data_IF_627282734702
#
_entry.id   IF_627282734702
#
_cell.length_a   1.000
_cell.length_b   1.000
_cell.length_c   1.000
_cell.angle_alpha   90.00
_cell.angle_beta   90.00
_cell.angle_gamma   90.00
#
_symmetry.space_group_name_H-M   'P 1'
#
loop_
_entity.id
_entity.type
_entity.pdbx_description
1 polymer ?
#
# COMPACT_ATOMS: atom_id res chain seq x y z
N UNK A 1 3.87 67.59 2.51
CA UNK A 1 4.07 66.06 3.94
C UNK A 1 3.20 65.10 3.24
N UNK A 2 4.32 63.34 3.65
CA UNK A 2 4.12 62.35 3.37
C UNK A 2 3.79 61.82 2.00
N UNK A 3 5.11 61.48 0.97
CA UNK A 3 5.52 60.65 1.43
C UNK A 3 4.74 59.33 -0.01
N UNK A 4 4.88 58.84 -1.06
CA UNK A 4 4.86 58.25 -1.92
C UNK A 4 5.25 56.83 -1.07
N UNK A 5 4.52 55.87 -1.19
CA UNK A 5 4.52 54.45 -0.87
C UNK A 5 5.20 53.71 -2.28
N UNK A 6 6.58 53.45 -2.16
CA UNK A 6 7.06 53.28 -3.25
C UNK A 6 6.86 51.67 -3.23
N UNK A 7 6.05 50.71 -3.61
CA UNK A 7 6.48 49.20 -4.58
C UNK A 7 7.76 48.97 -4.25
N UNK A 8 8.72 47.85 -4.83
CA UNK A 8 9.76 47.59 -4.86
C UNK A 8 10.33 46.95 -3.87
N UNK A 9 9.81 45.47 -3.38
CA UNK A 9 10.77 44.46 -2.85
C UNK A 9 10.18 43.02 -2.94
N UNK A 10 10.33 42.88 -4.15
CA UNK A 10 10.36 41.61 -4.92
C UNK A 10 11.96 40.98 -5.00
N UNK A 11 12.51 40.87 -3.46
CA UNK A 11 13.85 40.21 -3.43
C UNK A 11 13.89 38.73 -4.50
N UNK A 12 15.16 38.81 -5.16
CA UNK A 12 15.31 37.03 -5.85
C UNK A 12 15.29 36.47 -5.04
N UNK A 13 14.86 36.23 -3.83
CA UNK A 13 15.07 35.56 -2.57
C UNK A 13 13.86 35.05 -2.09
N UNK A 14 12.52 35.72 -2.55
CA UNK A 14 11.16 35.48 -3.04
C UNK A 14 10.85 34.08 -3.66
N UNK A 15 11.38 33.86 -4.95
CA UNK A 15 11.02 33.09 -5.74
C UNK A 15 11.72 31.65 -5.52
N UNK A 16 12.52 31.84 -5.11
CA UNK A 16 13.53 30.65 -4.12
C UNK A 16 12.71 29.86 -3.50
N UNK A 17 11.80 30.44 -2.51
CA UNK A 17 10.89 29.76 -1.54
C UNK A 17 9.64 29.54 -2.20
N UNK A 18 9.05 30.56 -3.18
CA UNK A 18 7.91 29.79 -4.00
C UNK A 18 8.54 28.33 -5.10
N UNK A 19 9.37 28.59 -5.44
CA UNK A 19 9.77 26.66 -5.96
C UNK A 19 9.45 25.74 -4.98
N UNK A 20 10.42 26.11 -3.83
CA UNK A 20 11.07 24.87 -2.88
C UNK A 20 9.68 24.46 -2.30
N UNK A 21 8.38 25.39 -1.61
CA UNK A 21 7.50 24.64 -1.40
C UNK A 21 6.14 24.70 -2.38
N UNK A 22 6.42 24.88 -4.09
CA UNK A 22 5.57 24.21 -4.82
C UNK A 22 6.07 22.55 -5.67
N UNK A 23 7.73 22.87 -5.27
CA UNK A 23 8.64 21.45 -5.65
C UNK A 23 8.05 20.46 -3.82
N UNK A 24 7.89 20.49 -3.10
CA UNK A 24 7.42 19.81 -2.12
C UNK A 24 5.51 19.49 -2.22
N UNK A 25 4.86 20.53 -2.65
CA UNK A 25 3.46 19.99 -2.87
C UNK A 25 3.10 19.13 -4.06
N UNK A 26 4.22 19.56 -5.08
CA UNK A 26 3.96 18.45 -6.22
C UNK A 26 4.38 17.22 -5.55
N UNK A 27 5.62 17.29 -5.06
CA UNK A 27 6.18 15.72 -4.41
C UNK A 27 5.12 14.91 -3.60
N UNK A 28 4.42 15.75 -2.94
CA UNK A 28 3.47 15.21 -1.48
C UNK A 28 2.24 14.97 -2.49
N UNK A 29 1.74 15.57 -3.35
CA UNK A 29 0.56 15.04 -4.46
C UNK A 29 0.95 13.64 -5.05
N UNK A 30 2.20 13.78 -5.50
CA UNK A 30 2.87 13.10 -6.44
C UNK A 30 2.76 11.22 -5.53
N UNK A 31 3.31 11.87 -4.05
CA UNK A 31 4.48 10.72 -3.57
C UNK A 31 2.79 10.02 -2.74
N UNK A 32 2.24 9.09 -3.48
CA UNK A 32 1.73 7.83 -2.40
C UNK A 32 1.01 6.63 -3.47
N UNK A 33 1.30 6.86 -4.70
CA UNK A 33 0.65 6.21 -5.51
C UNK A 33 1.88 4.94 -5.27
N UNK A 34 1.85 4.07 -3.90
CA UNK A 34 3.15 2.79 -4.15
C UNK A 34 2.29 2.15 -5.09
N UNK A 35 2.82 1.39 -6.55
CA UNK A 35 2.37 0.22 -7.35
C UNK A 35 2.68 -0.32 -5.75
N UNK A 36 1.58 -0.87 -5.26
CA UNK A 36 1.44 -2.34 -4.92
C UNK A 36 1.38 -2.94 -6.12
N UNK A 37 2.86 -3.53 -6.73
CA UNK A 37 2.74 -4.47 -7.57
C UNK A 37 1.99 -5.74 -6.80
N UNK A 38 0.79 -6.19 -8.02
CA UNK A 38 0.04 -6.79 -7.74
C UNK A 38 1.05 -8.18 -8.09
N UNK A 39 1.61 -9.03 -7.18
CA UNK A 39 1.83 -9.93 -7.43
C UNK A 39 1.33 -10.86 -8.63
N UNK A 40 1.94 -11.05 -9.62
CA UNK A 40 1.63 -11.81 -10.86
C UNK A 40 1.18 -13.00 -11.25
N UNK A 41 1.59 -13.37 -10.01
CA UNK A 41 1.39 -15.30 -9.87
C UNK A 41 -0.18 -15.39 -9.66
N UNK A 42 -1.04 -14.97 -9.79
CA UNK A 42 -2.04 -15.22 -8.92
C UNK A 42 -2.67 -15.46 -7.93
N UNK A 43 -1.21 -15.97 -7.29
CA UNK A 43 -1.19 -15.96 -5.46
C UNK A 43 -2.01 -14.82 -4.43
N UNK A 44 -2.88 -15.78 -3.56
CA UNK A 44 -3.55 -14.96 -2.86
C UNK A 44 -2.78 -15.03 -1.45
N UNK A 45 -2.52 -13.82 -0.66
CA UNK A 45 -2.42 -13.52 0.76
C UNK A 45 -3.21 -13.65 1.88
N UNK A 46 -3.27 -14.45 2.53
CA UNK A 46 -3.97 -14.52 3.91
C UNK A 46 -3.42 -15.30 5.01
N UNK A 47 -3.45 -14.26 6.20
CA UNK A 47 -3.05 -14.02 7.50
C UNK A 47 -0.72 -14.61 7.73
N UNK A 48 -0.50 -13.03 6.79
CA UNK A 48 0.62 -13.19 6.46
C UNK A 48 1.24 -14.24 5.67
N UNK A 49 0.55 -15.42 4.92
CA UNK A 49 1.07 -16.57 4.16
C UNK A 49 0.41 -16.15 3.09
N UNK A 50 1.06 -17.34 1.96
CA UNK A 50 0.83 -17.12 0.46
C UNK A 50 0.34 -18.19 0.38
N UNK A 51 -1.13 -18.39 -1.02
CA UNK A 51 -1.57 -19.65 -1.33
C UNK A 51 -1.76 -19.26 -2.85
N UNK A 52 -1.72 -20.41 -3.36
CA UNK A 52 -1.45 -20.60 -5.29
C UNK A 52 -2.78 -20.02 -4.93
N UNK A 53 -3.19 -19.89 -6.68
CA UNK A 53 -4.35 -19.86 -7.37
C UNK A 53 -4.85 -21.42 -7.12
N UNK A 54 -6.72 -21.01 -7.15
CA UNK A 54 -7.83 -22.06 -6.86
C UNK A 54 -7.91 -22.56 -5.61
N UNK A 55 -6.69 -22.43 -4.62
CA UNK A 55 -6.49 -22.73 -3.40
C UNK A 55 -8.30 -22.29 -2.71
N UNK A 56 -9.23 -23.29 -2.08
CA UNK A 56 -10.25 -23.19 -1.01
C UNK A 56 -10.16 -23.19 0.06
N UNK A 57 -10.63 -22.04 0.58
CA UNK A 57 -10.76 -22.10 1.98
C UNK A 57 -11.85 -21.09 2.94
N UNK A 58 -12.08 -21.65 4.55
CA UNK A 58 -13.24 -21.03 4.99
C UNK A 58 -12.72 -19.73 5.76
N UNK A 59 -13.27 -18.48 5.69
CA UNK A 59 -13.62 -17.66 6.54
C UNK A 59 -14.86 -17.52 6.91
N UNK A 60 -14.56 -18.10 8.47
CA UNK A 60 -15.67 -18.41 9.42
C UNK A 60 -17.55 -18.93 8.82
N UNK A 61 -18.10 -18.32 8.51
CA UNK A 61 -19.32 -19.30 7.48
C UNK A 61 -19.41 -18.96 6.02
N UNK A 62 -18.00 -18.08 5.41
CA UNK A 62 -17.77 -18.03 4.00
C UNK A 62 -16.72 -18.97 3.51
N UNK A 63 -17.17 -19.72 2.14
CA UNK A 63 -16.18 -20.26 1.35
C UNK A 63 -15.40 -19.50 0.47
N UNK A 64 -14.27 -19.20 0.62
CA UNK A 64 -13.17 -18.35 -0.38
C UNK A 64 -12.68 -19.00 -1.25
N UNK A 65 -12.56 -18.59 -2.60
CA UNK A 65 -11.47 -19.05 -3.59
C UNK A 65 -10.57 -17.82 -3.79
N UNK A 66 -9.13 -18.36 -3.72
CA UNK A 66 -8.65 -17.27 -4.26
C UNK A 66 -8.24 -17.57 -6.21
N UNK A 67 -8.41 -16.82 -6.38
CA UNK A 67 -8.69 -16.15 -8.21
C UNK A 67 -7.63 -15.22 -8.64
N UNK A 68 -7.10 -15.11 -9.40
CA UNK A 68 -6.25 -13.95 -9.70
C UNK A 68 -5.61 -13.21 -8.98
N UNK A 69 -5.12 -14.01 -7.36
CA UNK A 69 -4.73 -12.53 -6.87
C UNK A 69 -5.58 -12.18 -5.70
N UNK A 70 -6.54 -12.98 -5.87
CA UNK A 70 -7.59 -11.52 -5.09
C UNK A 70 -8.48 -13.67 -4.56
N UNK A 71 -8.88 -12.84 -2.93
CA UNK A 71 -9.89 -14.09 -2.25
C UNK A 71 -11.52 -13.94 -2.87
N UNK A 72 -12.06 -14.57 -3.56
CA UNK A 72 -13.44 -14.63 -4.48
C UNK A 72 -14.20 -15.59 -3.65
N UNK A 73 -15.76 -15.08 -2.98
CA UNK A 73 -16.49 -15.85 -2.20
C UNK A 73 -17.57 -16.98 -2.88
N UNK A 74 -17.06 -18.04 -3.08
CA UNK A 74 -17.90 -19.36 -4.16
C UNK A 74 -18.83 -19.91 -2.95
N UNK A 75 -18.90 -19.85 -2.00
CA UNK A 75 -20.21 -20.31 -1.15
C UNK A 75 -20.59 -20.28 0.64
N UNK A 76 -20.60 -21.02 1.17
CA UNK A 76 -21.03 -21.07 2.82
C UNK A 76 -19.88 -22.71 2.66
N UNK A 77 -19.53 -22.42 4.37
CA UNK A 77 -18.48 -22.94 4.88
C UNK A 77 -18.91 -23.98 5.16
N UNK A 78 -19.42 -25.25 5.34
CA UNK A 78 -20.76 -26.32 6.28
C UNK A 78 -19.52 -27.04 7.11
N UNK A 79 -19.08 -26.64 8.60
CA UNK A 79 -18.53 -27.35 9.49
C UNK A 79 -16.93 -26.45 9.70
N UNK A 80 -15.93 -27.42 10.37
CA UNK A 80 -14.63 -26.96 9.94
C UNK A 80 -13.43 -27.71 9.19
N UNK A 81 -13.94 -27.35 8.19
CA UNK A 81 -12.69 -27.23 6.93
C UNK A 81 -11.62 -27.17 7.51
N UNK A 82 -10.75 -27.76 7.17
CA UNK A 82 -9.51 -27.75 7.36
C UNK A 82 -8.63 -26.99 6.54
N UNK A 83 -7.66 -26.01 6.89
CA UNK A 83 -7.15 -24.54 6.18
C UNK A 83 -6.28 -25.51 5.49
N UNK A 84 -6.25 -25.39 3.59
CA UNK A 84 -4.89 -25.60 3.22
C UNK A 84 -3.40 -25.53 3.69
N UNK A 85 -2.11 -26.22 2.99
CA UNK A 85 -1.29 -25.68 3.52
C UNK A 85 -0.71 -24.37 2.45
N UNK A 86 -0.18 -23.46 3.37
CA UNK A 86 0.74 -22.11 2.61
C UNK A 86 1.40 -22.56 1.58
N UNK A 87 1.96 -22.35 0.19
CA UNK A 87 3.45 -21.98 -0.23
C UNK A 87 4.53 -21.15 0.00
N UNK A 88 4.07 -20.33 0.91
CA UNK A 88 4.90 -19.54 1.92
C UNK A 88 4.55 -18.55 3.12
N UNK A 89 5.49 -19.22 4.24
CA UNK A 89 5.12 -18.27 5.25
C UNK A 89 5.92 -16.96 5.23
N UNK A 90 5.23 -15.76 5.38
CA UNK A 90 6.11 -14.61 5.40
C UNK A 90 6.63 -15.37 6.94
N UNK A 91 8.39 -15.49 6.93
CA UNK A 91 8.94 -15.36 7.67
C UNK A 91 9.31 -14.38 9.05
N UNK A 92 9.05 -14.58 10.31
CA UNK A 92 9.36 -13.17 11.18
C UNK A 92 10.88 -13.21 10.89
N UNK A 93 10.81 -11.86 10.59
CA UNK A 93 12.36 -11.16 10.34
C UNK A 93 12.36 -10.85 11.62
N UNK A 94 13.16 -11.73 12.62
CA UNK A 94 13.29 -10.75 14.17
C UNK A 94 14.42 -9.68 13.50
N UNK A 95 14.12 -8.76 14.07
CA UNK A 95 15.24 -7.36 13.90
C UNK A 95 16.60 -8.08 14.81
N UNK A 96 16.93 -8.67 14.31
CA UNK A 96 18.75 -8.50 15.18
C UNK A 96 18.54 -6.98 15.49
N UNK A 97 18.73 -6.88 16.86
CA UNK A 97 19.17 -5.57 17.12
C UNK A 97 20.62 -4.97 16.95
N UNK A 98 20.86 -4.22 15.96
CA UNK A 98 22.09 -3.56 15.66
C UNK A 98 23.13 -3.15 16.87
N UNK A 99 24.33 -3.78 17.65
CA UNK A 99 24.34 -3.66 18.67
C UNK A 99 25.83 -2.92 18.22
#
# INVERSE_FOLDING_TARGET
MQRRLGKEALGWSGLAVTFWTLGLLIFLALGSSSPVLAFDDGQCVYNRQVYPEGTVMCQGSQRLRCDAGSWGQIGMCHGHEAFPEPISSGGDREEEPEQ
#
